data_IF_777622211965
#
_entry.id   IF_777622211965
#
_cell.length_a   1.000
_cell.length_b   1.000
_cell.length_c   1.000
_cell.angle_alpha   90.00
_cell.angle_beta   90.00
_cell.angle_gamma   90.00
#
_symmetry.space_group_name_H-M   'P 1'
#
loop_
_entity.id
_entity.type
_entity.pdbx_description
1 polymer ?
#
# COMPACT_ATOMS: atom_id res chain seq x y z
N UNK A 1 -20.75 -5.59 10.81
CA UNK A 1 -19.64 -4.66 9.36
C UNK A 1 -19.15 -6.12 8.37
N UNK A 2 -18.96 -6.96 8.47
CA UNK A 2 -18.33 -8.22 7.92
C UNK A 2 -19.95 -8.93 6.51
N UNK A 3 -20.53 -9.05 7.30
CA UNK A 3 -22.14 -9.74 6.74
C UNK A 3 -22.72 -9.31 5.90
N UNK A 4 -22.16 -7.40 5.84
CA UNK A 4 -23.57 -6.66 5.15
C UNK A 4 -22.20 -6.06 4.00
N UNK A 5 -20.91 -6.51 3.80
CA UNK A 5 -20.21 -5.19 2.94
C UNK A 5 -19.99 -5.77 1.72
N UNK A 6 -19.75 -4.92 1.03
CA UNK A 6 -19.62 -5.06 -0.82
C UNK A 6 -18.35 -5.72 -0.70
N UNK A 7 -17.56 -4.98 -0.20
CA UNK A 7 -15.86 -5.20 -0.08
C UNK A 7 -14.90 -5.12 0.91
N UNK A 8 -14.48 -6.16 1.22
CA UNK A 8 -13.25 -6.25 2.60
C UNK A 8 -11.88 -6.08 2.22
N UNK A 9 -11.36 -5.31 2.45
CA UNK A 9 -9.38 -4.81 2.36
C UNK A 9 -8.98 -5.33 3.46
N UNK A 10 -7.81 -6.60 3.79
CA UNK A 10 -7.44 -7.44 4.95
C UNK A 10 -6.11 -6.96 4.46
N UNK A 11 -5.36 -6.37 5.39
CA UNK A 11 -3.84 -6.29 5.61
C UNK A 11 -3.10 -6.97 6.74
N UNK A 12 -2.54 -8.03 6.76
CA UNK A 12 -2.33 -8.71 7.85
C UNK A 12 -1.20 -9.81 7.34
N UNK A 13 -0.64 -10.74 8.37
CA UNK A 13 0.82 -11.51 8.13
C UNK A 13 1.93 -11.07 8.11
N UNK A 14 1.95 -9.63 7.94
CA UNK A 14 3.26 -8.55 8.49
C UNK A 14 4.01 -8.59 9.45
N UNK A 15 2.86 -8.91 11.05
CA UNK A 15 3.68 -9.09 12.47
C UNK A 15 4.35 -10.42 12.28
N UNK A 16 3.25 -11.93 12.10
CA UNK A 16 3.72 -13.20 11.98
C UNK A 16 5.06 -13.09 11.35
N UNK A 17 5.77 -12.56 10.68
CA UNK A 17 7.02 -12.67 10.19
C UNK A 17 8.07 -11.37 10.77
N UNK A 18 7.60 -10.51 10.84
CA UNK A 18 8.37 -9.31 11.53
C UNK A 18 8.84 -9.44 12.82
N UNK A 19 7.68 -9.93 13.55
CA UNK A 19 7.83 -10.04 15.44
C UNK A 19 8.91 -10.98 15.47
N UNK A 20 9.37 -12.30 14.85
CA UNK A 20 10.66 -13.12 15.06
C UNK A 20 11.61 -12.20 14.74
N UNK A 21 12.02 -11.25 13.58
CA UNK A 21 13.02 -10.48 13.19
C UNK A 21 13.12 -9.56 14.25
N UNK A 22 12.22 -9.18 14.67
CA UNK A 22 12.48 -7.62 15.50
C UNK A 22 12.46 -8.33 16.94
N UNK A 23 12.18 -9.27 17.53
CA UNK A 23 11.83 -9.37 19.33
C UNK A 23 13.14 -10.73 19.32
N UNK A 24 13.95 -10.89 18.69
CA UNK A 24 15.24 -11.70 18.75
C UNK A 24 16.74 -11.58 19.49
N UNK A 25 16.32 -12.29 20.51
CA UNK A 25 17.52 -12.43 21.10
C UNK A 25 18.89 -11.85 20.96
N UNK A 26 19.56 -11.52 19.86
CA UNK A 26 20.36 -11.59 18.96
C UNK A 26 20.59 -10.06 18.94
N UNK A 27 19.67 -9.66 17.75
CA UNK A 27 19.57 -8.11 17.95
C UNK A 27 18.66 -7.69 17.81
N UNK A 28 18.51 -7.11 18.78
CA UNK A 28 17.37 -6.42 19.41
C UNK A 28 16.48 -4.82 18.73
N UNK A 29 15.80 -4.83 17.65
CA UNK A 29 15.39 -4.04 16.52
C UNK A 29 15.16 -2.79 17.81
N UNK A 30 14.16 -2.79 18.44
CA UNK A 30 14.10 -1.86 19.86
C UNK A 30 15.49 -0.89 20.18
N UNK A 31 16.87 -1.85 20.31
CA UNK A 31 17.40 -1.05 20.69
C UNK A 31 18.35 -0.08 20.07
N UNK A 32 17.60 0.04 19.16
CA UNK A 32 18.12 1.12 17.89
C UNK A 32 17.26 2.36 17.07
N UNK A 33 17.61 3.42 16.76
CA UNK A 33 17.22 4.42 16.65
C UNK A 33 17.36 5.05 15.47
N UNK A 34 17.90 4.29 14.82
CA UNK A 34 18.22 3.64 13.61
C UNK A 34 18.92 2.83 12.42
N UNK A 35 18.10 2.92 11.43
CA UNK A 35 19.23 1.74 10.20
C UNK A 35 20.42 1.38 10.58
N UNK A 36 21.39 2.46 10.47
CA UNK A 36 22.76 2.62 10.42
C UNK A 36 23.32 1.93 11.61
N UNK A 37 22.90 1.91 12.69
CA UNK A 37 23.27 1.12 13.53
C UNK A 37 22.74 -0.44 13.84
N UNK A 38 21.15 -0.72 13.40
CA UNK A 38 20.84 -1.84 13.16
C UNK A 38 21.38 -2.59 12.28
N UNK A 39 21.77 -2.14 11.37
CA UNK A 39 22.57 -2.43 9.97
C UNK A 39 23.64 -3.07 10.71
N UNK A 40 24.40 -2.14 11.14
CA UNK A 40 26.11 -2.47 11.90
C UNK A 40 25.71 -3.82 12.99
N UNK A 41 24.59 -3.68 13.87
CA UNK A 41 24.87 -4.58 14.71
C UNK A 41 24.26 -6.27 14.42
N UNK A 42 22.99 -6.05 13.02
CA UNK A 42 23.32 -7.24 12.42
C UNK A 42 24.40 -8.31 11.87
N UNK A 43 25.48 -7.08 11.30
CA UNK A 43 26.65 -7.31 10.49
C UNK A 43 27.49 -8.49 11.31
N UNK A 44 27.66 -7.35 12.65
CA UNK A 44 28.38 -7.81 13.54
C UNK A 44 28.16 -9.83 14.27
N UNK A 45 26.86 -9.48 14.11
CA UNK A 45 26.04 -10.37 15.04
C UNK A 45 25.61 -11.82 13.72
N UNK A 46 25.57 -11.41 12.32
CA UNK A 46 25.82 -12.14 11.39
C UNK A 46 25.00 -13.63 11.36
N UNK A 47 26.28 -14.50 11.91
CA UNK A 47 26.21 -15.55 11.90
C UNK A 47 25.16 -16.45 12.93
N UNK A 48 24.89 -15.57 14.42
CA UNK A 48 23.79 -16.04 15.12
C UNK A 48 22.64 -15.02 14.35
N UNK A 49 22.52 -14.63 14.16
CA UNK A 49 20.98 -14.00 13.77
C UNK A 49 20.85 -14.74 12.82
N UNK A 50 21.23 -15.15 11.26
CA UNK A 50 21.12 -16.42 10.47
C UNK A 50 20.63 -17.42 11.17
N UNK A 51 21.16 -18.23 11.80
CA UNK A 51 21.01 -19.15 12.77
C UNK A 51 19.44 -19.02 13.10
N UNK A 52 19.56 -17.89 14.01
CA UNK A 52 18.25 -18.03 14.85
C UNK A 52 16.62 -17.80 14.01
N UNK A 53 17.12 -16.80 12.47
CA UNK A 53 16.02 -16.69 11.87
C UNK A 53 15.83 -18.24 11.05
N UNK A 54 16.88 -18.71 10.72
CA UNK A 54 16.86 -20.52 10.08
C UNK A 54 15.80 -21.28 10.68
N UNK A 55 16.34 -21.15 12.25
CA UNK A 55 15.29 -22.10 13.18
C UNK A 55 14.08 -21.46 13.19
N UNK A 56 13.36 -20.12 13.37
CA UNK A 56 12.05 -19.24 13.75
C UNK A 56 11.56 -19.65 12.56
N UNK A 57 11.89 -19.16 11.52
CA UNK A 57 11.03 -18.41 10.71
C UNK A 57 10.49 -19.41 9.52
N UNK A 58 10.74 -20.91 9.21
CA UNK A 58 9.93 -21.87 9.01
C UNK A 58 8.26 -21.82 9.20
N UNK A 59 8.62 -21.88 10.74
CA UNK A 59 7.05 -21.81 11.25
C UNK A 59 6.68 -20.92 11.17
N UNK A 60 6.96 -19.67 12.27
CA UNK A 60 6.32 -18.70 11.63
C UNK A 60 5.43 -18.26 10.38
N UNK A 61 6.57 -18.86 9.93
CA UNK A 61 5.58 -18.34 7.86
C UNK A 61 4.48 -19.53 8.38
N UNK A 62 4.86 -20.75 8.10
CA UNK A 62 3.68 -21.83 7.89
C UNK A 62 2.55 -21.65 8.69
N UNK A 63 2.41 -20.74 9.93
CA UNK A 63 1.50 -20.20 11.07
C UNK A 63 0.60 -19.43 10.16
N UNK A 64 1.51 -18.35 10.18
CA UNK A 64 1.22 -17.28 9.16
C UNK A 64 0.13 -17.73 7.87
N UNK A 65 0.42 -18.67 6.84
CA UNK A 65 0.01 -19.11 6.03
C UNK A 65 -1.18 -19.95 6.23
N UNK A 66 -1.58 -20.69 7.17
CA UNK A 66 -2.88 -21.65 8.06
C UNK A 66 -3.53 -20.26 8.39
N UNK A 67 -3.30 -19.57 9.33
CA UNK A 67 -4.07 -18.54 9.70
C UNK A 67 -4.62 -17.51 8.85
N UNK A 68 -4.00 -17.62 7.70
CA UNK A 68 -4.46 -16.51 6.40
C UNK A 68 -5.42 -17.73 5.69
N UNK A 69 -5.33 -18.73 5.16
CA UNK A 69 -6.31 -19.62 5.23
C UNK A 69 -7.50 -20.17 5.76
N UNK A 70 -7.41 -19.83 7.00
CA UNK A 70 -8.61 -19.43 8.01
C UNK A 70 -9.23 -18.60 8.35
N UNK A 71 -8.57 -17.58 7.97
CA UNK A 71 -9.04 -15.80 7.89
C UNK A 71 -10.13 -16.08 6.57
N UNK A 72 -9.65 -16.36 5.05
CA UNK A 72 -10.01 -16.31 3.97
C UNK A 72 -11.52 -17.48 4.07
N UNK A 73 -11.51 -18.53 4.36
CA UNK A 73 -12.41 -19.96 4.65
C UNK A 73 -13.82 -18.87 5.67
N UNK A 74 -12.99 -17.84 6.55
CA UNK A 74 -14.05 -17.39 7.64
C UNK A 74 -15.15 -16.11 6.71
N UNK A 75 -14.03 -15.55 6.44
CA UNK A 75 -14.50 -14.70 5.72
C UNK A 75 -15.35 -14.73 4.49
N UNK A 76 -15.24 -15.86 3.80
CA UNK A 76 -16.00 -16.23 2.54
C UNK A 76 -17.47 -16.82 3.00
N UNK A 77 -17.11 -17.76 4.26
CA UNK A 77 -18.33 -18.19 4.94
C UNK A 77 -19.22 -17.04 5.55
N UNK A 78 -18.73 -16.26 6.28
CA UNK A 78 -19.86 -14.95 6.70
C UNK A 78 -20.21 -14.37 5.69
N UNK A 79 -19.82 -13.85 4.50
CA UNK A 79 -20.22 -13.06 3.09
C UNK A 79 -19.35 -13.34 2.17
N UNK A 80 -20.59 -14.39 1.37
CA UNK A 80 -20.13 -15.44 -0.23
C UNK A 80 -20.22 -13.77 -1.31
N UNK A 81 -20.53 -13.04 -0.80
CA UNK A 81 -20.59 -12.10 -1.79
C UNK A 81 -19.54 -10.93 -2.14
N UNK A 82 -19.33 -10.61 -0.92
CA UNK A 82 -18.42 -9.77 -0.70
C UNK A 82 -16.71 -9.94 -1.65
N UNK A 83 -16.18 -8.92 -2.26
CA UNK A 83 -15.11 -8.83 -2.74
C UNK A 83 -13.84 -8.87 -1.62
N UNK A 84 -13.18 -9.81 -1.55
CA UNK A 84 -12.15 -10.02 -0.44
C UNK A 84 -10.76 -9.68 -1.38
N UNK A 85 -10.41 -8.21 -0.82
CA UNK A 85 -8.79 -7.75 -1.85
C UNK A 85 -7.85 -7.98 -0.43
N UNK A 86 -7.05 -8.81 -0.36
CA UNK A 86 -5.59 -9.07 0.09
C UNK A 86 -4.76 -7.52 0.05
N UNK A 87 -4.05 -7.49 0.22
CA UNK A 87 -2.56 -6.70 0.08
C UNK A 87 -1.38 -7.76 0.75
N UNK A 88 -0.54 -7.76 -0.42
CA UNK A 88 0.63 -8.52 -0.16
C UNK A 88 1.78 -7.83 0.60
N UNK A 89 2.55 -8.83 1.58
CA UNK A 89 3.62 -8.13 2.26
C UNK A 89 4.26 -7.24 1.89
N UNK A 90 4.66 -6.35 1.93
CA UNK A 90 5.93 -5.48 1.79
C UNK A 90 7.25 -5.77 2.53
N UNK A 91 8.28 -5.54 1.93
CA UNK A 91 10.15 -5.54 2.19
C UNK A 91 10.08 -4.39 3.08
N UNK A 92 10.35 -3.97 4.17
CA UNK A 92 10.68 -2.99 4.22
C UNK A 92 11.96 -2.27 4.72
N UNK A 93 12.97 -3.53 4.04
CA UNK A 93 14.06 -3.56 3.96
C UNK A 93 14.68 -3.34 2.22
N UNK A 94 13.80 -3.58 1.33
CA UNK A 94 14.01 -3.38 -0.09
C UNK A 94 14.15 -1.32 -0.25
N UNK A 95 15.60 -1.12 -0.47
CA UNK A 95 15.82 -0.13 -0.56
C UNK A 95 17.15 0.40 -2.06
N UNK A 96 16.69 1.21 -2.72
CA UNK A 96 18.09 1.41 -3.64
C UNK A 96 19.07 2.01 -2.98
N UNK A 97 20.75 2.24 -4.02
CA UNK A 97 21.34 2.51 -3.39
C UNK A 97 21.75 4.40 -3.73
N UNK A 98 21.02 4.69 -4.76
CA UNK A 98 20.78 5.89 -4.85
C UNK A 98 20.28 7.41 -3.84
N UNK A 99 18.90 6.57 -3.03
CA UNK A 99 18.23 6.79 -2.54
C UNK A 99 18.61 7.24 -0.73
N UNK A 100 19.63 6.73 -0.41
CA UNK A 100 19.66 6.27 1.15
C UNK A 100 20.52 7.36 1.84
N UNK A 101 21.81 7.55 1.31
CA UNK A 101 22.69 7.69 2.34
C UNK A 101 23.93 7.06 3.05
N UNK A 102 23.41 6.01 2.57
CA UNK A 102 23.52 4.83 3.26
C UNK A 102 25.03 4.65 2.85
N UNK A 103 26.04 3.80 3.43
CA UNK A 103 27.19 3.45 3.68
C UNK A 103 26.86 2.04 2.53
N UNK A 104 27.96 2.23 1.26
CA UNK A 104 27.68 0.95 0.89
C UNK A 104 27.95 -0.76 1.29
N UNK A 105 28.90 -0.16 2.41
CA UNK A 105 28.54 -1.64 3.25
C UNK A 105 26.98 -2.19 4.14
N UNK A 106 26.31 -1.17 4.44
CA UNK A 106 25.45 -1.48 5.05
C UNK A 106 24.58 -1.70 4.40
N UNK A 107 24.08 -0.59 2.86
CA UNK A 107 23.24 -1.36 2.04
C UNK A 107 23.36 -2.48 1.21
N UNK A 108 24.73 -3.24 1.23
CA UNK A 108 25.27 -4.55 0.74
C UNK A 108 24.47 -5.42 1.42
N UNK A 109 24.41 -4.97 2.88
CA UNK A 109 23.87 -6.11 4.23
C UNK A 109 22.32 -6.10 3.79
N UNK A 110 21.70 -4.90 4.05
CA UNK A 110 20.51 -4.71 3.86
C UNK A 110 19.91 -5.66 2.56
N UNK A 111 20.22 -5.12 1.57
CA UNK A 111 20.08 -5.82 0.57
C UNK A 111 20.26 -7.27 0.43
N UNK A 112 21.24 -8.00 0.62
CA UNK A 112 21.08 -8.98 0.68
C UNK A 112 20.41 -10.15 1.66
N UNK A 113 20.47 -9.13 2.38
CA UNK A 113 19.35 -9.68 3.75
C UNK A 113 17.55 -10.10 3.03
N UNK A 114 17.41 -8.68 2.41
CA UNK A 114 16.14 -8.36 1.54
C UNK A 114 15.60 -9.35 0.45
N UNK A 115 16.71 -9.58 -0.37
CA UNK A 115 16.84 -9.93 -1.58
C UNK A 115 17.32 -11.68 -1.68
N UNK A 116 17.68 -12.07 -0.29
CA UNK A 116 17.79 -13.49 0.37
C UNK A 116 16.43 -13.82 0.97
N UNK A 117 16.76 -13.42 2.33
CA UNK A 117 15.84 -14.24 3.56
C UNK A 117 14.67 -13.46 3.06
N UNK A 118 14.51 -12.29 3.46
CA UNK A 118 13.45 -11.79 3.57
C UNK A 118 12.45 -11.89 2.04
N UNK A 119 12.91 -12.25 1.12
CA UNK A 119 12.35 -12.38 -0.33
C UNK A 119 11.72 -13.87 -0.16
N UNK A 120 12.81 -14.90 0.91
CA UNK A 120 12.05 -16.06 0.46
C UNK A 120 10.90 -16.49 1.46
N UNK A 121 10.68 -15.85 2.37
CA UNK A 121 9.76 -15.80 3.49
C UNK A 121 8.32 -15.21 3.12
N UNK A 122 8.82 -14.11 2.38
CA UNK A 122 7.59 -13.30 1.43
C UNK A 122 6.96 -14.34 0.32
N UNK A 123 7.92 -14.87 -0.31
CA UNK A 123 7.63 -14.83 -1.79
C UNK A 123 8.05 -16.33 -2.08
N UNK A 124 8.51 -17.29 -1.35
CA UNK A 124 8.89 -18.27 -0.94
C UNK A 124 10.54 -19.01 -1.67
N UNK A 125 10.70 -20.18 -1.37
CA UNK A 125 12.16 -20.64 -2.17
C UNK A 125 12.11 -21.09 -3.54
N UNK A 126 12.93 -20.05 -5.00
CA UNK A 126 12.76 -20.64 -5.99
C UNK A 126 13.92 -21.59 -5.98
N UNK A 127 13.38 -22.58 -6.61
CA UNK A 127 13.81 -24.00 -6.71
C UNK A 127 15.07 -24.22 -6.38
N UNK A 128 15.21 -25.36 -5.38
CA UNK A 128 16.77 -25.89 -4.83
C UNK A 128 16.83 -25.24 -3.58
N UNK A 129 16.74 -24.68 -2.90
CA UNK A 129 16.98 -24.25 -1.81
C UNK A 129 16.65 -25.74 -0.96
N UNK A 130 17.37 -26.09 0.18
CA UNK A 130 16.96 -27.17 1.54
C UNK A 130 15.94 -26.86 1.89
N UNK A 131 14.80 -25.68 1.81
CA UNK A 131 13.63 -25.57 2.80
C UNK A 131 12.73 -25.54 1.24
N UNK A 132 11.74 -25.71 1.07
CA UNK A 132 10.70 -25.76 0.28
C UNK A 132 9.77 -25.15 1.41
N UNK A 133 9.68 -23.69 0.98
CA UNK A 133 9.02 -22.69 1.93
C UNK A 133 7.72 -21.69 0.86
N UNK A 134 6.76 -22.45 1.43
CA UNK A 134 5.55 -21.37 0.67
C UNK A 134 5.88 -20.07 1.46
N UNK A 135 6.45 -18.61 0.58
CA UNK A 135 6.04 -17.48 0.91
C UNK A 135 4.83 -16.55 1.36
N UNK A 136 4.80 -15.96 2.00
CA UNK A 136 3.30 -15.46 2.56
C UNK A 136 2.70 -14.90 1.40
N UNK A 137 3.41 -13.78 0.51
CA UNK A 137 2.77 -13.54 -0.92
C UNK A 137 2.28 -14.57 -1.98
N UNK A 138 3.26 -15.81 -1.66
CA UNK A 138 2.84 -16.93 -2.33
C UNK A 138 1.87 -17.95 -2.07
N UNK A 139 1.34 -17.88 -0.90
CA UNK A 139 0.13 -18.38 -0.49
C UNK A 139 -0.93 -17.49 -1.16
N UNK A 140 -0.86 -16.09 -0.68
CA UNK A 140 -1.99 -15.40 -0.75
C UNK A 140 -2.39 -15.26 -2.89
N UNK A 141 -1.04 -15.10 -3.16
CA UNK A 141 -0.96 -15.63 -4.73
C UNK A 141 -1.70 -16.49 -5.21
N UNK A 142 -1.92 -17.78 -4.58
CA UNK A 142 -1.80 -19.09 -5.12
C UNK A 142 -4.01 -19.22 -4.76
N UNK A 143 -4.40 -18.59 -3.61
CA UNK A 143 -5.65 -17.82 -3.23
C UNK A 143 -6.24 -16.86 -4.25
N UNK A 144 -5.39 -16.13 -4.55
CA UNK A 144 -5.88 -15.36 -6.31
C UNK A 144 -6.06 -15.87 -7.63
N UNK A 145 -5.33 -17.01 -7.49
CA UNK A 145 -5.07 -17.40 -9.11
C UNK A 145 -6.50 -18.70 -8.85
N UNK A 146 -6.41 -18.87 -7.79
CA UNK A 146 -7.68 -19.90 -7.62
C UNK A 146 -9.03 -19.27 -7.29
N UNK A 147 -8.68 -18.01 -7.70
CA UNK A 147 -10.36 -17.10 -7.51
C UNK A 147 -10.75 -16.64 -6.50
N UNK A 148 -10.15 -17.32 -4.89
CA UNK A 148 -11.06 -16.56 -4.06
C UNK A 148 -10.64 -15.76 -3.49
N UNK A 149 -9.80 -14.82 -3.88
CA UNK A 149 -9.60 -13.46 -3.06
C UNK A 149 -9.08 -12.38 -4.55
N UNK A 150 -8.92 -11.05 -4.53
CA UNK A 150 -8.18 -10.35 -5.31
C UNK A 150 -6.91 -9.96 -4.49
N UNK A 151 -5.88 -9.44 -5.25
CA UNK A 151 -5.02 -8.92 -4.50
C UNK A 151 -4.42 -7.44 -5.14
N UNK A 152 -4.01 -6.75 -4.21
CA UNK A 152 -3.36 -5.95 -4.17
C UNK A 152 -1.64 -5.28 -3.91
N UNK A 153 -1.05 -5.46 -4.74
CA UNK A 153 0.54 -6.00 -4.95
C UNK A 153 1.46 -4.76 -4.35
N UNK A 154 1.31 -4.91 -2.86
CA UNK A 154 2.01 -3.94 -2.12
C UNK A 154 3.41 -3.94 -2.27
N UNK A 155 3.76 -5.81 -2.42
CA UNK A 155 5.07 -5.94 -2.28
C UNK A 155 6.30 -4.90 -3.55
N UNK A 156 5.28 -5.49 -4.68
CA UNK A 156 5.79 -4.79 -5.88
C UNK A 156 6.19 -3.60 -5.88
N UNK A 157 5.20 -2.56 -5.54
CA UNK A 157 4.88 -1.06 -5.55
C UNK A 157 5.86 -0.96 -4.24
N UNK A 158 6.26 -1.17 -3.46
CA UNK A 158 7.32 -0.65 -2.64
C UNK A 158 8.56 -1.57 -2.97
N UNK A 159 8.98 -2.30 -4.12
CA UNK A 159 10.34 -2.48 -4.25
C UNK A 159 11.15 -1.80 -4.63
N UNK A 160 12.49 -1.56 -3.93
CA UNK A 160 13.04 -0.77 -4.16
C UNK A 160 12.95 0.79 -3.43
N UNK A 161 11.64 1.08 -2.96
CA UNK A 161 11.13 2.00 -2.74
C UNK A 161 10.92 2.56 -1.02
N UNK A 162 11.59 1.15 -0.37
CA UNK A 162 11.04 1.29 0.72
C UNK A 162 11.94 2.54 1.58
N UNK A 163 13.09 2.93 1.57
CA UNK A 163 13.36 4.11 1.41
C UNK A 163 12.35 5.68 1.86
N UNK A 164 11.83 5.61 0.84
CA UNK A 164 10.05 6.88 0.37
C UNK A 164 9.08 6.58 1.24
N UNK A 165 8.91 4.94 1.16
CA UNK A 165 7.45 4.07 1.12
C UNK A 165 7.42 4.09 2.62
N UNK A 166 8.64 3.75 3.29
CA UNK A 166 8.26 2.99 4.62
C UNK A 166 9.41 4.03 5.88
N UNK A 167 8.98 4.25 7.12
CA UNK A 167 9.74 5.29 8.06
C UNK A 167 11.02 3.99 8.45
N UNK A 168 11.88 3.31 6.84
CA UNK A 168 12.73 2.62 8.02
C UNK A 168 14.33 3.29 8.00
N UNK A 169 14.31 4.42 7.49
CA UNK A 169 15.32 5.47 8.22
C UNK A 169 15.60 5.76 9.83
N UNK A 170 14.43 5.56 9.89
CA UNK A 170 14.26 5.44 12.05
C UNK A 170 14.16 4.49 12.39
N UNK A 171 14.66 3.20 11.80
CA UNK A 171 14.29 1.83 12.18
C UNK A 171 12.89 0.93 12.10
N UNK A 172 11.86 2.30 11.75
CA UNK A 172 10.29 1.77 11.30
C UNK A 172 9.71 1.38 10.64
N UNK A 173 9.26 -0.18 10.90
CA UNK A 173 8.77 -0.81 9.27
C UNK A 173 7.47 -0.49 8.77
N UNK A 174 6.75 0.75 9.40
CA UNK A 174 5.70 1.33 9.22
C UNK A 174 5.79 2.09 7.85
N UNK A 175 4.79 2.62 6.70
CA UNK A 175 4.48 2.68 6.01
C UNK A 175 4.44 4.42 5.74
N UNK A 176 5.53 5.47 5.26
CA UNK A 176 5.20 7.04 5.54
C UNK A 176 4.11 7.26 4.98
N UNK A 177 3.70 8.94 5.06
CA UNK A 177 2.62 9.33 4.25
C UNK A 177 2.72 8.97 2.91
N UNK A 178 3.94 9.10 2.32
CA UNK A 178 3.68 8.83 0.40
C UNK A 178 3.51 6.95 0.59
N UNK A 179 4.00 6.29 1.72
CA UNK A 179 3.60 5.32 1.39
C UNK A 179 2.19 4.48 1.75
N UNK A 180 1.51 5.21 2.42
CA UNK A 180 0.03 5.52 2.59
C UNK A 180 -0.91 5.14 1.15
N UNK A 181 -0.12 6.27 0.66
CA UNK A 181 -0.90 7.16 -0.16
C UNK A 181 -0.29 5.96 -1.89
N UNK A 182 0.55 5.35 -2.00
CA UNK A 182 0.89 4.60 -2.76
C UNK A 182 -0.45 3.35 -2.84
N UNK A 183 -0.15 3.08 -1.49
CA UNK A 183 -1.27 1.51 -0.86
C UNK A 183 -2.92 2.30 -1.44
N UNK A 184 -3.15 3.12 -1.17
CA UNK A 184 -4.53 3.67 -1.53
C UNK A 184 -4.68 3.78 -2.76
N UNK A 185 -3.86 4.51 -3.77
CA UNK A 185 -3.52 4.87 -5.17
C UNK A 185 -3.81 3.31 -5.99
N UNK A 186 -2.75 2.10 -5.08
CA UNK A 186 -3.33 0.54 -5.53
C UNK A 186 -4.25 -0.07 -5.16
N UNK A 187 -5.04 0.27 -4.76
CA UNK A 187 -6.46 0.18 -4.58
C UNK A 187 -7.24 0.91 -5.20
N UNK A 188 -7.37 2.22 -5.76
CA UNK A 188 -8.11 2.97 -6.47
C UNK A 188 -7.69 2.47 -7.90
N UNK A 189 -6.75 1.94 -8.37
CA UNK A 189 -6.11 1.54 -9.95
C UNK A 189 -6.51 0.30 -9.99
N UNK A 190 -6.98 -0.40 -9.14
CA UNK A 190 -6.52 -1.80 -9.16
C UNK A 190 -8.37 -1.95 -10.07
N UNK A 191 -9.40 -1.27 -9.47
CA UNK A 191 -10.51 -1.50 -10.62
C UNK A 191 -11.45 -2.43 -9.66
N UNK A 192 -11.23 -2.82 -7.94
CA UNK A 192 -11.95 -3.43 -7.13
C UNK A 192 -13.00 -3.09 -6.46
N UNK A 193 -12.67 -1.31 -6.49
CA UNK A 193 -14.03 -0.64 -6.14
C UNK A 193 -14.72 -0.34 -7.35
N UNK A 194 -16.42 -0.45 -7.02
CA UNK A 194 -16.78 0.35 -8.32
C UNK A 194 -16.67 1.31 -8.21
N UNK A 195 -16.18 1.87 -9.46
CA UNK A 195 -15.96 3.20 -10.24
C UNK A 195 -16.97 3.94 -9.49
N UNK A 196 -16.84 4.68 -8.50
CA UNK A 196 -17.76 5.78 -8.33
C UNK A 196 -18.08 6.48 -9.79
N UNK A 197 -19.32 6.23 -10.31
CA UNK A 197 -19.74 6.41 -11.76
C UNK A 197 -19.26 8.19 -11.22
N UNK A 198 -17.80 8.68 -11.81
CA UNK A 198 -17.44 10.17 -12.01
C UNK A 198 -18.84 11.35 -12.48
N UNK A 199 -19.21 11.68 -11.49
CA UNK A 199 -20.10 12.55 -11.34
C UNK A 199 -19.43 13.88 -11.43
N UNK A 200 -19.44 14.24 -12.89
CA UNK A 200 -18.62 15.30 -13.35
C UNK A 200 -19.43 16.33 -12.29
N UNK A 201 -18.18 17.26 -12.03
CA UNK A 201 -18.73 18.29 -10.77
C UNK A 201 -18.32 17.75 -9.15
N UNK A 202 -17.96 16.29 -8.82
CA UNK A 202 -18.53 15.96 -7.64
C UNK A 202 -17.03 15.36 -7.44
N UNK A 203 -16.24 15.97 -6.43
CA UNK A 203 -14.62 16.05 -6.94
C UNK A 203 -14.40 15.53 -5.10
N UNK A 204 -15.14 15.46 -4.53
CA UNK A 204 -14.66 14.85 -3.01
C UNK A 204 -15.70 13.41 -2.70
N UNK A 205 -16.40 12.92 -4.31
CA UNK A 205 -16.90 11.27 -3.95
C UNK A 205 -18.34 11.70 -2.82
N UNK A 206 -19.08 12.74 -2.71
CA UNK A 206 -20.27 12.91 -1.62
C UNK A 206 -21.13 12.33 -2.43
N UNK A 207 -21.61 12.17 -3.78
CA UNK A 207 -22.72 12.07 -4.51
C UNK A 207 -23.53 13.02 -4.64
N UNK A 208 -22.68 14.72 -4.30
CA UNK A 208 -22.90 15.44 -4.49
C UNK A 208 -22.31 16.90 -5.26
N UNK A 209 -23.06 17.93 -5.79
CA UNK A 209 -22.17 18.68 -6.57
C UNK A 209 -22.77 20.21 -6.12
N UNK A 210 -21.90 20.80 -5.13
CA UNK A 210 -21.86 21.44 -4.09
C UNK A 210 -20.57 22.48 -4.02
N UNK A 211 -20.54 23.18 -2.84
CA UNK A 211 -19.33 24.42 -2.66
C UNK A 211 -17.98 23.50 -2.26
N UNK A 212 -18.29 22.66 -1.86
CA UNK A 212 -16.92 21.97 -1.68
C UNK A 212 -15.75 21.75 -2.58
N UNK A 213 -16.76 20.83 -3.82
CA UNK A 213 -15.81 20.81 -5.22
C UNK A 213 -15.64 22.30 -5.27
N UNK A 214 -16.09 23.18 -5.89
CA UNK A 214 -15.94 24.52 -6.27
C UNK A 214 -14.37 24.73 -5.60
N UNK A 215 -14.38 24.73 -4.09
CA UNK A 215 -13.51 24.89 -3.59
C UNK A 215 -12.27 23.86 -3.60
N UNK A 216 -12.33 22.86 -3.76
CA UNK A 216 -11.15 21.36 -3.93
C UNK A 216 -10.93 22.05 -5.19
N UNK A 217 -11.32 22.31 -6.60
CA UNK A 217 -10.96 22.36 -7.72
C UNK A 217 -9.88 23.43 -7.38
N UNK A 218 -10.37 24.73 -7.17
CA UNK A 218 -9.58 26.25 -6.25
C UNK A 218 -8.30 26.18 -5.63
N UNK A 219 -8.40 25.17 -4.75
CA UNK A 219 -7.47 24.94 -4.05
C UNK A 219 -6.52 23.87 -4.36
N UNK A 220 -6.60 23.02 -5.79
CA UNK A 220 -5.75 22.49 -6.57
C UNK A 220 -5.19 23.25 -7.62
N UNK A 221 -6.05 23.97 -8.33
CA UNK A 221 -5.68 24.98 -9.13
C UNK A 221 -4.60 25.80 -8.72
N UNK A 222 -4.70 26.52 -7.52
CA UNK A 222 -3.86 27.42 -6.70
C UNK A 222 -2.93 26.78 -6.24
N UNK A 223 -2.29 25.52 -6.10
CA UNK A 223 -1.51 24.48 -6.02
C UNK A 223 -0.34 24.30 -6.64
N UNK A 224 -1.15 23.82 -8.00
CA UNK A 224 -0.35 23.78 -9.49
C UNK A 224 0.56 25.19 -9.77
N UNK A 225 -0.71 25.98 -9.72
CA UNK A 225 0.03 27.76 -10.32
C UNK A 225 0.71 28.16 -9.35
N UNK A 226 1.06 27.86 -8.23
CA UNK A 226 2.38 27.68 -6.72
C UNK A 226 3.22 26.78 -7.36
N UNK A 227 3.40 25.96 -8.19
CA UNK A 227 4.64 25.04 -9.19
C UNK A 227 4.80 24.64 -8.27
N UNK A 228 3.84 23.55 -7.06
CA UNK A 228 3.59 22.40 -6.61
C UNK A 228 3.37 21.56 -7.38
N UNK A 229 3.41 20.13 -6.98
CA UNK A 229 2.78 18.84 -7.47
C UNK A 229 1.25 18.94 -7.17
N UNK A 230 0.45 18.24 -8.37
CA UNK A 230 -0.83 18.39 -8.36
C UNK A 230 -1.39 16.93 -7.61
N UNK A 231 -2.04 17.47 -6.64
CA UNK A 231 -2.76 16.17 -5.80
C UNK A 231 -3.97 15.04 -6.63
N UNK A 232 -4.99 15.88 -7.43
CA UNK A 232 -5.73 15.43 -7.76
C UNK A 232 -5.75 13.61 -8.20
N UNK A 233 -6.27 12.78 -7.84
CA UNK A 233 -5.91 11.70 -9.70
C UNK A 233 -6.32 11.65 -10.21
N UNK A 234 -6.50 10.62 -11.08
CA UNK A 234 -6.72 10.84 -12.47
C UNK A 234 -8.65 10.56 -12.60
N UNK A 235 -9.09 10.31 -11.56
CA UNK A 235 -10.61 10.28 -11.75
C UNK A 235 -11.20 11.90 -10.87
N UNK A 236 -10.54 12.12 -10.36
CA UNK A 236 -10.67 13.63 -9.52
C UNK A 236 -10.25 14.95 -10.91
N UNK A 237 -9.37 14.68 -11.72
CA UNK A 237 -9.22 15.42 -12.52
C UNK A 237 -9.92 15.25 -14.00
N UNK A 238 -10.47 14.16 -13.85
CA UNK A 238 -11.53 14.09 -14.75
C UNK A 238 -13.33 14.62 -14.41
N UNK A 239 -13.24 14.85 -13.52
CA UNK A 239 -14.73 15.02 -12.76
C UNK A 239 -13.96 16.29 -12.70
N UNK A 240 -13.49 17.08 -12.71
CA UNK A 240 -13.36 18.90 -12.28
C UNK A 240 -12.91 19.44 -13.06
N UNK A 241 -12.89 18.92 -14.80
CA UNK A 241 -12.57 19.49 -16.21
C UNK A 241 -14.43 19.63 -16.67
N UNK A 242 -15.26 20.23 -15.82
CA UNK A 242 -16.54 20.03 -16.09
C UNK A 242 -16.78 21.05 -17.34
N UNK A 243 -16.03 21.42 -18.22
CA UNK A 243 -16.02 22.48 -19.17
C UNK A 243 -15.87 21.95 -20.45
N UNK A 244 -14.44 20.36 -20.16
CA UNK A 244 -13.67 19.40 -21.07
C UNK A 244 -12.73 20.22 -21.72
N UNK A 245 -12.46 21.27 -21.50
CA UNK A 245 -10.98 22.14 -21.92
C UNK A 245 -9.74 20.91 -21.83
N UNK A 246 -9.65 20.26 -21.06
CA UNK A 246 -8.36 19.63 -20.57
C UNK A 246 -7.31 20.45 -19.49
N UNK A 247 -8.06 21.76 -19.34
CA UNK A 247 -7.48 22.41 -17.88
C UNK A 247 -8.07 22.22 -17.18
N UNK A 248 -7.36 22.32 -15.44
CA UNK A 248 -8.05 22.12 -15.03
C UNK A 248 -7.74 23.87 -14.24
N UNK A 249 -8.77 24.82 -14.13
CA UNK A 249 -8.85 26.05 -13.86
C UNK A 249 -10.30 26.75 -13.25
N UNK A 250 -10.32 27.97 -13.21
CA UNK A 250 -11.08 28.43 -12.28
C UNK A 250 -12.32 29.10 -12.69
N UNK A 251 -12.39 28.43 -14.13
CA UNK A 251 -14.16 28.37 -15.26
C UNK A 251 -14.75 26.81 -14.29
N UNK A 252 -13.74 26.08 -13.87
CA UNK A 252 -14.25 24.87 -13.84
C UNK A 252 -15.37 24.96 -12.44
N UNK A 253 -14.53 25.59 -11.98
CA UNK A 253 -14.85 26.01 -10.15
C UNK A 253 -16.04 27.07 -10.15
N UNK A 254 -16.10 27.98 -11.38
CA UNK A 254 -17.33 28.57 -11.82
C UNK A 254 -17.99 28.10 -12.24
N UNK A 255 -18.16 26.91 -13.23
CA UNK A 255 -18.97 25.80 -14.04
C UNK A 255 -19.59 25.54 -12.48
N UNK A 256 -19.19 24.41 -11.67
CA UNK A 256 -19.44 23.60 -10.50
C UNK A 256 -20.79 24.32 -9.38
N UNK A 257 -20.11 26.29 -9.44
CA UNK A 257 -20.54 27.07 -8.94
C UNK A 257 -21.96 26.95 -9.36
N UNK A 258 -22.19 27.29 -11.21
CA UNK A 258 -23.25 27.62 -11.44
C UNK A 258 -24.22 26.38 -11.41
N UNK A 259 -23.98 25.32 -11.73
CA UNK A 259 -24.37 24.09 -11.65
C UNK A 259 -25.48 23.98 -9.90
N UNK A 260 -24.61 23.96 -9.43
CA UNK A 260 -25.27 24.05 -8.25
C UNK A 260 -26.28 25.15 -7.65
N UNK A 261 -26.17 26.31 -8.06
CA UNK A 261 -27.07 27.26 -7.88
C UNK A 261 -28.66 27.21 -8.63
N UNK A 262 -28.23 26.37 -9.80
CA UNK A 262 -29.51 25.96 -10.53
C UNK A 262 -30.10 24.92 -9.59
N UNK A 263 -29.52 24.17 -9.29
CA UNK A 263 -30.06 22.90 -8.36
C UNK A 263 -30.46 23.66 -7.29
N UNK A 264 -29.96 24.16 -6.40
CA UNK A 264 -30.86 25.06 -5.46
C UNK A 264 -31.73 25.83 -5.36
N UNK A 265 -31.86 26.20 -6.92
CA UNK A 265 -32.86 27.52 -7.47
C UNK A 265 -34.40 26.85 -8.11
N UNK A 266 -33.84 24.97 -8.06
CA UNK A 266 -35.07 24.24 -8.41
C UNK A 266 -35.21 24.07 -9.86
N UNK A 267 -34.01 24.22 -10.39
CA UNK A 267 -33.51 23.98 -12.37
C UNK A 267 -32.99 23.32 -12.39
N UNK A 268 -33.43 22.26 -13.47
CA UNK A 268 -32.41 21.16 -14.03
C UNK A 268 -31.14 21.56 -14.24
N UNK A 269 -29.86 21.56 -13.50
CA UNK A 269 -28.64 21.94 -14.31
C UNK A 269 -27.98 21.02 -15.31
N UNK A 270 -27.00 21.91 -16.11
CA UNK A 270 -26.12 21.08 -16.47
C UNK A 270 -24.80 21.67 -16.65
N UNK A 271 -23.81 20.63 -17.10
CA UNK A 271 -22.50 21.03 -17.49
C UNK A 271 -22.71 21.81 -19.18
N UNK A 272 -22.69 22.55 -19.68
CA UNK A 272 -22.37 22.82 -20.91
C UNK A 272 -21.00 24.16 -21.63
#
# INVERSE_FOLDING_TARGET
AVAGADIIVVTIGANDILQPVLNNDVVKVDDYDNVYDLANAIKDNQIAFQKYLRATMPTAVANANTNIDSIILQLKSTNDHAKLIFQTVYDPLSVDQDDTGLSTNALSMLSAFSNGQMYQYLNGSANGGTYILVGLNQNLQTHAQNGEIYLADVYSAFLHHAWTNVNIANADVHPTATGHAAIANLLIESGYFPSVANIDGDIDGDEKIDVSDAVAVLTEYARIAAGNEAQFNPAQKKSADVNEDGMLDVSDAVGILIYYAKQASGQTPSFS
#
